data_IF_597008955460
#
_entry.id   IF_597008955460
#
_cell.length_a   1.000
_cell.length_b   1.000
_cell.length_c   1.000
_cell.angle_alpha   90.00
_cell.angle_beta   90.00
_cell.angle_gamma   90.00
#
_symmetry.space_group_name_H-M   'P 1'
#
loop_
_entity.id
_entity.type
_entity.pdbx_description
1 polymer ?
#
# COMPACT_ATOMS: atom_id res chain seq x y z
N UNK A 1 33.07 -14.05 -0.72
CA UNK A 1 32.87 -14.23 -2.02
C UNK A 1 31.61 -14.29 -2.48
N UNK A 2 30.65 -13.85 -1.52
CA UNK A 2 28.86 -14.64 -1.33
C UNK A 2 28.10 -13.84 -2.17
N UNK A 3 27.20 -14.53 -3.15
CA UNK A 3 26.57 -14.11 -3.98
C UNK A 3 25.48 -13.52 -3.46
N UNK A 4 25.38 -13.03 -2.44
CA UNK A 4 23.95 -12.94 -1.46
C UNK A 4 23.66 -11.62 -2.08
N UNK A 5 24.70 -10.86 -2.36
CA UNK A 5 24.55 -8.74 -2.73
C UNK A 5 24.03 -8.87 -4.01
N UNK A 6 23.59 -9.39 -4.84
CA UNK A 6 23.22 -8.91 -6.17
C UNK A 6 21.82 -9.03 -6.52
N UNK A 7 21.30 -9.79 -5.67
CA UNK A 7 19.55 -9.75 -6.18
C UNK A 7 18.77 -8.82 -4.89
N UNK A 8 19.48 -7.80 -4.67
CA UNK A 8 18.59 -6.68 -4.25
C UNK A 8 19.01 -5.31 -4.51
N UNK A 9 19.52 -5.49 -6.02
CA UNK A 9 20.07 -4.33 -6.40
C UNK A 9 19.06 -4.19 -8.19
N UNK A 10 18.28 -5.24 -8.35
CA UNK A 10 17.88 -5.54 -9.86
C UNK A 10 16.46 -5.20 -9.91
N UNK A 11 15.85 -5.18 -8.63
CA UNK A 11 14.00 -5.14 -8.56
C UNK A 11 13.55 -3.52 -8.74
N UNK A 12 14.88 -2.75 -8.17
CA UNK A 12 14.15 -1.35 -8.29
C UNK A 12 14.35 -0.63 -9.13
N UNK A 13 14.64 -0.64 -10.61
CA UNK A 13 14.54 0.31 -11.33
C UNK A 13 13.88 -0.18 -13.00
N UNK A 14 12.51 0.03 -12.57
CA UNK A 14 11.46 0.41 -14.09
C UNK A 14 10.04 0.53 -13.78
N UNK A 15 10.09 1.12 -13.45
CA UNK A 15 8.40 2.28 -13.99
C UNK A 15 7.59 3.17 -13.48
N UNK A 16 8.38 3.36 -12.13
CA UNK A 16 8.23 4.57 -11.67
C UNK A 16 9.40 5.25 -10.81
N UNK A 17 9.52 6.75 -11.30
CA UNK A 17 10.46 7.16 -10.92
C UNK A 17 11.10 8.02 -9.79
N UNK A 18 10.21 6.82 -8.73
CA UNK A 18 10.66 7.48 -7.11
C UNK A 18 11.65 6.18 -6.92
N UNK A 19 13.63 6.38 -7.16
CA UNK A 19 13.92 5.69 -6.24
C UNK A 19 14.44 6.07 -5.00
N UNK A 20 13.57 6.01 -3.98
CA UNK A 20 13.63 5.82 -2.66
C UNK A 20 14.70 5.21 -1.95
N UNK A 21 16.16 5.82 -2.67
CA UNK A 21 17.26 4.68 -2.29
C UNK A 21 17.37 5.39 -0.91
N UNK A 22 16.38 5.11 0.39
CA UNK A 22 16.52 4.97 2.07
C UNK A 22 17.61 4.49 2.25
N UNK A 23 18.84 5.14 2.40
CA UNK A 23 19.77 4.19 3.24
C UNK A 23 19.59 3.21 4.48
N UNK A 24 20.05 2.30 4.80
CA UNK A 24 20.13 1.47 5.95
C UNK A 24 20.38 2.51 6.56
N UNK A 25 20.11 3.14 7.46
CA UNK A 25 20.94 3.94 8.79
C UNK A 25 20.63 3.30 9.68
N UNK A 26 21.70 3.68 10.69
CA UNK A 26 21.77 2.73 12.41
C UNK A 26 20.86 2.80 13.25
N UNK A 27 19.68 3.96 12.83
CA UNK A 27 18.58 3.82 13.16
C UNK A 27 17.28 2.93 13.37
N UNK A 28 17.68 1.73 12.25
CA UNK A 28 17.12 0.95 11.58
C UNK A 28 16.37 -0.49 12.06
N UNK A 29 16.96 -0.62 13.75
CA UNK A 29 16.55 -1.50 14.55
C UNK A 29 16.85 -2.94 14.15
N UNK A 30 17.55 -3.29 13.20
CA UNK A 30 18.99 -4.40 12.36
C UNK A 30 19.86 -4.60 13.68
N UNK A 31 19.83 -5.70 13.60
CA UNK A 31 21.06 -6.39 14.85
C UNK A 31 22.47 -5.75 14.26
N UNK A 32 23.42 -5.26 14.86
CA UNK A 32 24.97 -4.99 14.67
C UNK A 32 25.21 -5.93 14.24
N UNK A 33 26.24 -6.36 13.59
CA UNK A 33 27.32 -7.78 13.20
C UNK A 33 27.91 -8.33 14.24
N UNK A 34 27.85 -7.68 15.80
CA UNK A 34 28.37 -8.43 16.75
C UNK A 34 26.93 -9.02 17.33
N UNK A 35 25.78 -8.72 17.62
CA UNK A 35 24.61 -9.16 17.74
C UNK A 35 24.38 -10.35 17.02
N UNK A 36 24.35 -9.97 15.71
CA UNK A 36 23.89 -11.13 14.92
C UNK A 36 24.81 -12.36 15.02
N UNK A 37 26.09 -12.14 15.04
CA UNK A 37 26.60 -13.75 15.96
C UNK A 37 26.25 -14.04 17.32
N UNK A 38 26.20 -13.47 18.34
CA UNK A 38 25.28 -13.35 19.69
C UNK A 38 23.91 -13.97 18.63
N UNK A 39 23.38 -13.94 17.89
CA UNK A 39 22.12 -14.43 18.13
C UNK A 39 22.21 -15.90 17.22
N UNK A 40 23.39 -16.34 16.09
CA UNK A 40 23.80 -17.47 15.22
C UNK A 40 24.49 -18.38 16.15
N UNK A 41 25.37 -18.40 17.48
CA UNK A 41 25.76 -19.03 18.26
C UNK A 41 24.68 -19.17 19.18
N UNK A 42 23.64 -18.71 20.14
CA UNK A 42 22.69 -18.78 20.81
C UNK A 42 21.59 -20.13 20.19
N UNK A 43 21.32 -19.35 18.60
CA UNK A 43 20.70 -20.39 17.79
C UNK A 43 21.48 -22.25 17.55
N UNK A 44 22.30 -21.90 17.27
CA UNK A 44 23.32 -23.33 17.37
C UNK A 44 23.37 -24.19 18.71
N UNK A 45 23.51 -22.70 19.84
CA UNK A 45 23.55 -23.90 21.10
C UNK A 45 22.11 -24.28 22.09
N UNK A 46 21.17 -23.75 21.16
CA UNK A 46 19.72 -24.00 21.85
C UNK A 46 19.32 -23.11 23.22
N UNK A 47 20.06 -21.96 23.32
CA UNK A 47 20.16 -21.20 24.25
C UNK A 47 19.05 -20.07 24.34
N UNK A 48 18.85 -19.60 25.05
CA UNK A 48 17.64 -18.60 24.86
C UNK A 48 18.24 -17.12 25.36
N UNK A 49 17.76 -16.33 23.88
CA UNK A 49 18.22 -14.86 23.83
C UNK A 49 17.96 -13.95 24.46
N UNK A 50 18.90 -13.25 24.59
CA UNK A 50 18.83 -11.84 25.74
C UNK A 50 17.37 -11.18 25.05
N UNK A 51 16.33 -10.60 25.84
CA UNK A 51 14.77 -10.18 25.70
C UNK A 51 15.19 -8.89 24.70
N UNK A 52 16.32 -8.23 25.11
CA UNK A 52 16.62 -6.91 24.15
C UNK A 52 17.04 -7.43 22.63
N UNK A 53 17.43 -8.63 22.52
CA UNK A 53 18.10 -8.49 20.83
C UNK A 53 16.87 -9.98 20.77
N UNK A 54 16.35 -10.51 21.11
CA UNK A 54 14.91 -10.96 20.62
C UNK A 54 13.75 -10.15 20.05
N UNK A 55 13.76 -8.77 21.25
CA UNK A 55 12.86 -7.76 20.68
C UNK A 55 13.36 -6.73 19.31
N UNK A 56 14.97 -6.82 19.16
CA UNK A 56 15.40 -6.22 18.03
C UNK A 56 14.96 -7.46 16.24
N UNK A 57 15.27 -9.19 16.75
CA UNK A 57 15.47 -9.91 15.73
C UNK A 57 13.75 -9.71 15.10
N UNK A 58 12.86 -9.49 16.18
CA UNK A 58 10.76 -9.46 15.78
C UNK A 58 11.15 -8.02 14.88
N UNK A 59 11.43 -7.11 15.15
CA UNK A 59 11.58 -5.78 14.43
C UNK A 59 12.19 -5.85 13.46
N UNK A 60 13.27 -6.48 12.93
CA UNK A 60 13.81 -6.81 11.76
C UNK A 60 13.11 -7.61 10.96
N UNK A 61 13.07 -8.73 11.40
CA UNK A 61 11.59 -9.58 10.59
C UNK A 61 10.75 -9.14 10.23
N UNK A 62 10.16 -8.30 10.84
CA UNK A 62 8.48 -7.62 10.26
C UNK A 62 8.94 -6.59 9.30
N UNK A 63 10.03 -5.95 9.32
CA UNK A 63 10.26 -4.70 8.25
C UNK A 63 10.96 -5.45 6.98
N UNK A 64 11.41 -6.97 6.84
CA UNK A 64 11.97 -7.43 5.62
C UNK A 64 10.25 -8.23 5.53
N UNK A 65 10.01 -8.65 5.71
CA UNK A 65 8.40 -9.14 5.43
C UNK A 65 7.24 -8.14 5.03
N UNK A 66 7.71 -6.84 5.45
CA UNK A 66 6.98 -5.51 4.59
C UNK A 66 7.66 -5.12 3.57
N UNK A 67 9.14 -5.55 3.44
CA UNK A 67 9.52 -5.07 2.64
C UNK A 67 9.46 -5.99 1.75
N UNK A 68 9.56 -7.27 1.86
CA UNK A 68 9.29 -8.46 0.81
C UNK A 68 8.20 -8.43 0.10
N UNK A 69 7.17 -7.69 0.50
CA UNK A 69 5.64 -7.54 0.39
C UNK A 69 5.76 -6.83 -0.70
N UNK A 70 6.01 -5.37 -0.27
CA UNK A 70 6.12 -4.25 -1.59
C UNK A 70 7.38 -4.47 -2.73
N UNK A 71 8.32 -5.53 -2.61
CA UNK A 71 8.90 -5.85 -3.68
C UNK A 71 8.41 -7.24 -4.27
N UNK A 72 7.63 -6.82 -4.17
CA UNK A 72 6.60 -8.08 -5.06
C UNK A 72 6.31 -7.32 -6.53
N UNK A 73 6.45 -8.07 -7.40
CA UNK A 73 6.03 -7.12 -8.75
C UNK A 73 4.34 -7.18 -8.77
N UNK A 74 3.74 -6.18 -9.37
CA UNK A 74 2.56 -5.99 -9.30
C UNK A 74 2.10 -6.67 -10.55
N UNK A 75 1.18 -7.35 -10.31
CA UNK A 75 0.51 -8.56 -11.50
C UNK A 75 -0.23 -7.41 -12.83
N UNK A 76 -0.25 -7.94 -14.01
CA UNK A 76 -0.82 -7.13 -15.10
C UNK A 76 -2.85 -7.00 -14.87
N UNK A 77 -3.41 -6.70 -15.03
CA UNK A 77 -4.50 -6.78 -15.04
C UNK A 77 -5.04 -7.25 -16.62
N UNK A 78 -4.16 -7.13 -17.52
CA UNK A 78 -4.61 -7.80 -18.79
C UNK A 78 -3.62 -9.41 -18.78
N UNK A 79 -4.14 -9.58 -17.37
CA UNK A 79 -3.32 -11.11 -17.34
C UNK A 79 -4.48 -12.16 -17.95
N UNK A 80 -4.69 -13.07 -18.81
CA UNK A 80 -5.45 -14.09 -19.06
C UNK A 80 -5.63 -14.98 -18.22
N UNK A 81 -6.62 -15.44 -17.26
CA UNK A 81 -7.37 -15.95 -16.08
C UNK A 81 -7.97 -17.09 -16.50
N UNK A 82 -7.45 -18.33 -16.31
CA UNK A 82 -8.32 -19.91 -16.24
C UNK A 82 -8.10 -20.38 -18.01
N UNK A 83 -8.75 -21.71 -18.49
CA UNK A 83 -8.45 -21.88 -19.45
C UNK A 83 -9.42 -21.10 -21.16
N UNK A 84 -9.93 -20.81 -20.42
CA UNK A 84 -11.23 -19.78 -21.33
C UNK A 84 -10.17 -18.04 -21.78
N UNK A 85 -9.72 -17.95 -22.70
CA UNK A 85 -9.04 -16.51 -23.27
C UNK A 85 -10.08 -15.31 -23.44
N UNK A 86 -11.03 -15.41 -22.41
CA UNK A 86 -11.71 -14.12 -22.76
C UNK A 86 -11.68 -12.91 -21.62
N UNK A 87 -11.45 -14.07 -20.03
CA UNK A 87 -11.66 -13.86 -18.75
C UNK A 87 -10.17 -13.13 -18.20
N UNK A 88 -10.02 -11.66 -18.46
CA UNK A 88 -8.53 -10.72 -17.76
C UNK A 88 -8.83 -11.04 -16.37
N UNK A 89 -7.69 -11.04 -15.67
CA UNK A 89 -7.58 -11.01 -14.20
C UNK A 89 -8.49 -9.08 -13.72
N UNK A 90 -8.31 -8.42 -14.59
CA UNK A 90 -9.08 -6.93 -14.60
C UNK A 90 -10.68 -7.15 -14.41
N UNK A 91 -11.07 -8.24 -14.69
CA UNK A 91 -12.66 -8.63 -14.57
C UNK A 91 -13.06 -9.25 -13.35
N UNK A 92 -12.33 -9.42 -12.73
CA UNK A 92 -12.47 -10.05 -11.10
C UNK A 92 -12.26 -8.55 -10.44
N UNK A 93 -11.60 -7.66 -10.45
CA UNK A 93 -11.31 -6.82 -9.57
C UNK A 93 -12.50 -5.22 -9.84
N UNK A 94 -13.27 -5.48 -8.43
CA UNK A 94 -14.58 -4.45 -8.42
C UNK A 94 -13.51 -3.10 -8.13
N UNK A 95 -14.15 -1.71 -8.51
CA UNK A 95 -13.79 -0.95 -8.11
C UNK A 95 -14.14 -0.62 -7.17
N UNK A 96 -13.84 -0.22 -6.24
CA UNK A 96 -14.55 0.07 -4.51
C UNK A 96 -14.60 2.04 -4.83
N UNK A 97 -13.98 2.42 -5.53
CA UNK A 97 -14.30 4.06 -5.79
C UNK A 97 -15.79 4.03 -6.62
N UNK A 98 -16.04 3.66 -7.31
CA UNK A 98 -17.06 3.88 -8.05
C UNK A 98 -18.76 3.48 -7.41
N UNK A 99 -19.09 4.90 -7.68
CA UNK A 99 -20.47 4.70 -6.94
C UNK A 99 -21.46 4.16 -7.48
N UNK A 100 -22.18 3.32 -6.72
CA UNK A 100 -23.61 2.36 -7.21
C UNK A 100 -24.40 3.40 -8.10
N UNK A 101 -25.07 2.61 -9.30
CA UNK A 101 -26.27 3.58 -10.30
C UNK A 101 -27.33 3.96 -9.31
N UNK A 102 -27.64 3.24 -8.10
CA UNK A 102 -28.54 3.98 -7.46
C UNK A 102 -27.46 5.13 -6.27
N UNK A 103 -26.54 4.76 -6.00
CA UNK A 103 -25.90 6.62 -5.43
C UNK A 103 -25.89 7.34 -6.38
N UNK A 104 -25.86 6.85 -7.72
CA UNK A 104 -25.80 8.58 -8.07
C UNK A 104 -26.58 8.65 -8.77
N UNK A 105 -28.34 7.82 -9.44
CA UNK A 105 -29.56 8.41 -9.24
C UNK A 105 -29.94 9.38 -8.13
N UNK A 106 -29.51 8.86 -6.83
CA UNK A 106 -29.85 9.58 -5.64
C UNK A 106 -29.07 10.71 -5.25
N UNK A 107 -27.97 10.93 -5.85
CA UNK A 107 -27.31 12.40 -5.98
C UNK A 107 -27.73 12.78 -6.76
N UNK A 108 -28.07 12.29 -7.85
CA UNK A 108 -28.74 13.34 -8.89
C UNK A 108 -30.30 13.83 -8.51
N UNK A 109 -30.91 13.05 -8.08
CA UNK A 109 -32.39 13.83 -7.57
C UNK A 109 -32.42 14.34 -5.87
N UNK A 110 -31.26 13.90 -5.21
CA UNK A 110 -31.15 15.15 -4.27
C UNK A 110 -30.53 16.57 -5.10
N UNK A 111 -29.84 17.00 -5.66
CA UNK A 111 -29.53 17.80 -6.66
C UNK A 111 -30.77 18.68 -6.96
N UNK A 112 -31.63 18.10 -7.92
CA UNK A 112 -32.81 18.46 -8.53
C UNK A 112 -33.45 19.03 -7.60
N UNK A 113 -34.01 18.28 -6.34
CA UNK A 113 -34.45 18.89 -4.90
C UNK A 113 -34.15 20.41 -4.67
N UNK A 114 -32.55 20.51 -4.23
CA UNK A 114 -32.27 21.26 -3.39
C UNK A 114 -32.29 22.42 -4.67
N UNK A 115 -31.99 22.48 -6.25
CA UNK A 115 -32.90 23.61 -6.61
C UNK A 115 -33.86 24.16 -6.94
N UNK A 116 -34.91 23.20 -7.06
CA UNK A 116 -36.25 23.30 -6.96
C UNK A 116 -36.43 24.17 -5.39
N UNK A 117 -35.96 23.58 -4.34
CA UNK A 117 -35.99 24.20 -2.99
C UNK A 117 -35.66 25.95 -2.82
N UNK A 118 -34.27 26.12 -3.67
CA UNK A 118 -33.12 27.45 -4.27
C UNK A 118 -34.42 27.86 -5.17
N UNK A 119 -34.96 27.87 -5.85
CA UNK A 119 -35.87 28.27 -7.27
C UNK A 119 -36.94 29.01 -6.28
N UNK A 120 -37.30 28.88 -5.47
CA UNK A 120 -38.82 29.31 -4.47
C UNK A 120 -38.41 30.59 -3.43
N UNK A 121 -36.97 30.44 -3.33
CA UNK A 121 -36.06 32.13 -2.89
C UNK A 121 -36.32 33.27 -3.63
N UNK A 122 -35.82 34.03 -3.10
CA UNK A 122 -35.92 35.79 -3.88
C UNK A 122 -34.25 35.58 -4.34
N UNK A 123 -33.92 36.25 -5.14
CA UNK A 123 -32.91 36.41 -6.21
C UNK A 123 -31.53 36.87 -5.25
N UNK A 124 -31.73 37.69 -4.08
CA UNK A 124 -31.32 37.77 -3.05
C UNK A 124 -30.88 36.87 -2.11
N UNK A 125 -31.63 36.26 -2.11
CA UNK A 125 -31.35 34.89 -0.53
C UNK A 125 -30.88 33.60 -1.71
N UNK A 126 -31.03 33.64 -2.43
CA UNK A 126 -30.18 32.60 -3.95
C UNK A 126 -28.48 32.95 -3.92
N UNK A 127 -28.45 34.15 -4.29
CA UNK A 127 -26.83 34.66 -4.53
C UNK A 127 -25.97 34.31 -3.35
N UNK A 128 -26.48 34.72 -1.80
CA UNK A 128 -26.06 34.67 -0.84
C UNK A 128 -25.83 32.89 -0.29
N UNK A 129 -26.85 32.48 -0.75
CA UNK A 129 -26.57 30.62 -0.47
C UNK A 129 -25.43 30.12 -1.05
N UNK A 130 -26.01 30.48 -2.70
CA UNK A 130 -24.58 29.92 -3.56
C UNK A 130 -22.96 30.62 -3.40
N UNK A 131 -22.95 31.55 -3.01
CA UNK A 131 -21.43 32.13 -2.35
C UNK A 131 -21.20 31.46 -1.07
N UNK A 132 -21.92 30.94 -0.24
CA UNK A 132 -21.87 30.27 1.24
C UNK A 132 -21.70 29.11 0.95
N UNK A 133 -21.67 28.28 -0.41
CA UNK A 133 -22.23 26.59 -0.48
C UNK A 133 -20.84 25.85 -0.95
#
# INVERSE_FOLDING_TARGET
RSTASCVFSAIWCSSLGRTQHRTVGDGDGIPDPEETEQIRTAETEGQRLDPLLARKLRRAANKVRRILRISQEPMSLEMPVGEEDSSFLGDFIEDDKMPGPVDVASRQLLKEQIRSALGVLSDREREVLELFA
#
